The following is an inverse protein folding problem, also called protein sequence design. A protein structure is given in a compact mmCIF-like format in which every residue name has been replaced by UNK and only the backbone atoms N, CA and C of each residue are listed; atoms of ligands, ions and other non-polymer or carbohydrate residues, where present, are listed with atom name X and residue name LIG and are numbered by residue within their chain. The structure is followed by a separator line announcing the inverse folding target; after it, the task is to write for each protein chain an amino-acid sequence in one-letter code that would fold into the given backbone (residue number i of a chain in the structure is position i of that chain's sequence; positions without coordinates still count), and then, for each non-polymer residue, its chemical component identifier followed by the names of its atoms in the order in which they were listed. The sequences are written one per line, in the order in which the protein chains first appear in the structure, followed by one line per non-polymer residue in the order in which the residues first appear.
data_IF_321005980916
#
_entry.id   IF_321005980916
#
_cell.length_a   1.000
_cell.length_b   1.000
_cell.length_c   1.000
_cell.angle_alpha   90.00
_cell.angle_beta   90.00
_cell.angle_gamma   90.00
#
_symmetry.space_group_name_H-M   'P 1'
#
loop_
_entity.id
_entity.type
_entity.pdbx_description
1 polymer ?
#
# COMPACT_ATOMS: atom_id res chain seq x y z
N UNK A 1 -0.31 22.26 -6.34
CA UNK A 1 0.95 21.02 -6.48
C UNK A 1 2.34 21.42 -7.27
N UNK A 2 2.90 21.62 -5.87
CA UNK A 2 3.95 21.94 -6.49
C UNK A 2 5.50 21.15 -6.46
N UNK A 3 6.16 20.83 -7.25
CA UNK A 3 6.98 19.71 -7.74
C UNK A 3 8.17 19.80 -6.58
N UNK A 4 8.40 21.88 -6.24
CA UNK A 4 9.90 21.59 -5.36
C UNK A 4 9.32 21.08 -4.16
N UNK A 5 8.19 21.40 -3.80
CA UNK A 5 8.14 20.46 -2.18
C UNK A 5 7.96 19.41 -2.61
N UNK A 6 8.02 18.33 -3.68
CA UNK A 6 8.45 16.91 -3.61
C UNK A 6 9.94 16.71 -3.30
N UNK A 7 10.43 17.17 -4.06
CA UNK A 7 11.65 17.35 -4.29
C UNK A 7 12.80 17.64 -3.18
N UNK A 8 12.23 18.90 -1.95
CA UNK A 8 12.90 18.88 -0.80
C UNK A 8 12.30 17.69 -0.08
N UNK A 9 11.34 16.68 0.25
CA UNK A 9 10.74 15.90 1.14
C UNK A 9 11.69 14.66 0.89
N UNK A 10 11.95 14.47 -0.52
CA UNK A 10 12.86 13.06 -1.15
C UNK A 10 14.36 13.59 -0.53
N UNK A 11 14.61 14.88 -0.89
CA UNK A 11 16.39 15.29 -0.31
C UNK A 11 16.08 14.89 0.71
N UNK A 12 15.16 15.60 2.05
CA UNK A 12 15.59 15.29 3.33
C UNK A 12 15.42 13.47 3.38
N UNK A 13 14.42 12.77 3.07
CA UNK A 13 14.56 11.35 3.45
C UNK A 13 15.77 10.84 3.56
N UNK A 14 16.79 10.82 1.99
CA UNK A 14 17.26 10.48 1.99
C UNK A 14 19.04 11.24 2.65
N UNK A 15 18.74 12.30 3.50
CA UNK A 15 19.68 12.87 4.67
C UNK A 15 19.05 12.80 5.82
N UNK A 16 18.21 12.25 6.09
CA UNK A 16 17.73 11.49 7.50
C UNK A 16 16.36 10.90 7.30
N UNK A 17 16.73 10.05 6.93
CA UNK A 17 15.75 8.40 6.89
C UNK A 17 14.90 8.33 8.14
N UNK A 18 13.69 8.24 8.10
CA UNK A 18 12.37 7.46 8.97
C UNK A 18 13.39 6.43 9.40
N UNK A 19 12.64 6.20 11.03
CA UNK A 19 13.53 4.79 11.47
C UNK A 19 12.80 3.72 10.75
N UNK A 20 13.79 3.04 10.68
CA UNK A 20 13.37 1.29 9.95
C UNK A 20 12.47 0.76 10.27
N UNK A 21 11.83 0.58 11.66
CA UNK A 21 10.98 0.33 12.19
C UNK A 21 9.31 0.92 11.87
N UNK A 22 9.61 1.96 11.20
CA UNK A 22 8.47 2.77 10.31
C UNK A 22 8.50 2.09 9.12
N UNK A 23 9.77 2.17 8.45
CA UNK A 23 9.25 1.77 6.52
C UNK A 23 9.10 0.02 6.57
N UNK A 24 9.86 -0.84 7.73
CA UNK A 24 9.31 -2.20 7.77
C UNK A 24 7.92 -2.45 7.93
N UNK A 25 7.21 -1.50 8.91
CA UNK A 25 6.08 -1.65 9.34
C UNK A 25 4.91 -1.71 8.31
N UNK A 26 5.14 -0.15 7.34
CA UNK A 26 4.83 0.32 5.89
C UNK A 26 4.58 -1.30 4.75
N UNK A 27 6.12 -1.36 4.91
CA UNK A 27 6.50 -2.40 3.42
C UNK A 27 6.04 -4.00 3.94
N UNK A 28 5.94 -4.26 5.62
CA UNK A 28 4.84 -5.57 5.54
C UNK A 28 3.90 -5.31 5.33
N UNK A 29 2.61 -4.03 5.45
CA UNK A 29 1.35 -3.69 5.42
C UNK A 29 1.31 -4.22 3.78
N UNK A 30 2.13 -3.24 2.61
CA UNK A 30 2.14 -3.43 1.73
C UNK A 30 2.37 -4.85 1.10
N UNK A 31 3.32 -5.20 1.49
CA UNK A 31 3.38 -6.68 1.27
C UNK A 31 2.36 -7.99 1.51
N UNK A 32 1.78 -7.64 2.73
CA UNK A 32 0.22 -7.94 3.07
C UNK A 32 -1.02 -8.20 2.16
N UNK A 33 -1.21 -6.65 1.66
CA UNK A 33 -1.78 -6.06 0.84
C UNK A 33 -2.11 -6.47 -0.67
N UNK A 34 -0.51 -6.81 -0.77
CA UNK A 34 -0.26 -7.54 -2.04
C UNK A 34 -0.60 -9.21 -2.42
N UNK A 35 -0.18 -9.48 -1.11
CA UNK A 35 -0.39 -11.18 -0.98
C UNK A 35 -1.59 -11.53 -0.85
N UNK A 36 -2.63 -10.72 -0.35
CA UNK A 36 -4.23 -10.81 -0.37
C UNK A 36 -4.49 -10.38 -1.79
N UNK A 37 -4.19 -9.48 -2.54
CA UNK A 37 -4.77 -9.03 -4.23
C UNK A 37 -3.93 -10.30 -4.78
N UNK A 38 -3.01 -10.66 -4.67
CA UNK A 38 -2.35 -11.89 -5.73
C UNK A 38 -3.19 -13.33 -5.58
N UNK A 39 -3.51 -13.36 -3.93
CA UNK A 39 -4.23 -14.76 -3.79
C UNK A 39 -6.10 -14.13 -4.37
N UNK A 40 -6.32 -13.38 -3.99
CA UNK A 40 -7.59 -12.86 -4.91
C UNK A 40 -7.79 -13.15 -6.54
N UNK A 41 -6.44 -13.23 -6.83
CA UNK A 41 -6.52 -12.58 -8.82
C UNK A 41 -6.03 -14.12 -8.65
N UNK A 42 -5.41 -15.35 -8.20
CA UNK A 42 -5.23 -16.36 -8.47
C UNK A 42 -6.21 -17.97 -8.35
N UNK A 43 -7.20 -17.31 -6.72
CA UNK A 43 -8.27 -18.51 -6.34
C UNK A 43 -9.25 -17.78 -6.83
N UNK A 44 -9.24 -16.81 -7.27
CA UNK A 44 -10.78 -16.18 -7.53
C UNK A 44 -11.84 -15.88 -6.22
N UNK A 45 -12.18 -14.90 -6.05
CA UNK A 45 -13.76 -15.01 -4.58
C UNK A 45 -14.47 -15.82 -4.77
N UNK A 46 -14.50 -16.42 -3.79
CA UNK A 46 -15.82 -17.28 -3.47
C UNK A 46 -17.09 -16.29 -3.04
N UNK A 47 -18.11 -17.03 -3.90
CA UNK A 47 -19.79 -16.35 -3.45
C UNK A 47 -19.95 -15.87 -2.58
N UNK A 48 -19.10 -16.28 -1.05
CA UNK A 48 -19.74 -15.40 0.08
C UNK A 48 -18.74 -14.38 0.54
N UNK A 49 -17.99 -14.22 -0.26
CA UNK A 49 -17.21 -12.55 0.13
C UNK A 49 -17.25 -11.54 -1.23
N UNK A 50 -18.04 -11.81 -2.27
CA UNK A 50 -18.43 -11.14 -3.54
C UNK A 50 -19.25 -9.72 -2.87
N UNK A 51 -19.01 -9.27 -3.05
CA UNK A 51 -19.32 -7.74 -2.61
C UNK A 51 -21.13 -7.52 -2.89
N UNK A 52 -22.11 -8.10 -2.41
CA UNK A 52 -23.39 -7.69 -3.12
C UNK A 52 -23.45 -6.06 -3.26
N UNK A 53 -23.27 -6.07 -4.79
CA UNK A 53 -23.46 -4.25 -4.95
C UNK A 53 -24.99 -4.31 -4.66
N UNK A 54 -25.10 -3.04 -3.52
CA UNK A 54 -26.27 -2.50 -2.98
C UNK A 54 -26.43 -1.76 -4.03
N UNK A 55 -27.76 -1.74 -5.04
CA UNK A 55 -28.23 -1.20 -6.09
C UNK A 55 -28.53 0.23 -5.53
N UNK A 56 -28.44 1.34 -6.32
CA UNK A 56 -28.92 2.46 -5.07
C UNK A 56 -30.90 2.79 -5.87
#
# INVERSE_FOLDING_TARGET
MDPMRWLLRAKRWAAHPPPMRRVLLVLGVIAACLALAAFEWIWGWPAWLTVNRMRP
#
